data_IF_622156538754
#
_entry.id   IF_622156538754
#
_cell.length_a   1.000
_cell.length_b   1.000
_cell.length_c   1.000
_cell.angle_alpha   90.00
_cell.angle_beta   90.00
_cell.angle_gamma   90.00
#
_symmetry.space_group_name_H-M   'P 1'
#
loop_
_entity.id
_entity.type
_entity.pdbx_description
1 polymer ?
#
# COMPACT_ATOMS: atom_id res chain seq x y z
N UNK A 1 1.42 -33.27 13.53
CA UNK A 1 2.82 -34.79 13.42
C UNK A 1 2.94 -35.50 14.59
N UNK A 2 2.59 -34.31 15.94
CA UNK A 2 3.24 -35.07 16.95
C UNK A 2 1.66 -35.71 17.74
N UNK A 3 2.18 -36.62 18.71
CA UNK A 3 0.17 -37.12 18.93
C UNK A 3 0.37 -36.66 20.57
N UNK A 4 1.30 -36.61 21.25
CA UNK A 4 0.95 -35.42 22.28
C UNK A 4 1.63 -35.96 23.96
N UNK A 5 2.16 -37.30 23.23
CA UNK A 5 2.88 -37.84 24.32
C UNK A 5 4.40 -37.32 24.80
N UNK A 6 4.74 -36.97 25.76
CA UNK A 6 6.68 -36.36 26.21
C UNK A 6 6.86 -37.06 27.10
N UNK A 7 8.36 -37.66 26.86
CA UNK A 7 8.79 -38.27 28.24
C UNK A 7 10.11 -38.11 28.10
N UNK A 8 10.63 -37.38 29.37
CA UNK A 8 11.84 -36.63 29.74
C UNK A 8 12.75 -38.64 29.93
N UNK A 9 13.47 -38.46 29.27
CA UNK A 9 14.60 -39.47 29.51
C UNK A 9 15.85 -39.12 30.41
N UNK A 10 15.96 -37.66 30.26
CA UNK A 10 17.17 -37.36 30.87
C UNK A 10 17.05 -35.79 31.53
N UNK A 11 17.19 -35.19 32.10
CA UNK A 11 17.89 -33.64 31.90
C UNK A 11 17.77 -32.74 30.77
N UNK A 12 18.50 -33.39 29.48
CA UNK A 12 18.83 -32.86 28.41
C UNK A 12 18.03 -33.98 27.42
N UNK A 13 17.61 -34.96 27.53
CA UNK A 13 17.18 -35.65 26.46
C UNK A 13 15.77 -36.04 26.97
N UNK A 14 14.15 -35.45 25.78
CA UNK A 14 13.07 -35.87 25.54
C UNK A 14 12.83 -36.92 24.44
N UNK A 15 11.93 -37.54 24.90
CA UNK A 15 11.36 -38.39 23.74
C UNK A 15 10.19 -37.80 23.49
N UNK A 16 9.69 -38.10 22.11
CA UNK A 16 7.90 -37.50 22.14
C UNK A 16 7.37 -38.08 21.19
N UNK A 17 6.37 -38.68 21.24
CA UNK A 17 5.35 -39.82 20.42
C UNK A 17 5.01 -38.79 19.22
N UNK A 18 5.38 -39.03 18.19
CA UNK A 18 4.52 -39.11 16.49
C UNK A 18 3.46 -39.97 16.00
N UNK A 19 2.76 -39.54 14.86
CA UNK A 19 2.34 -40.66 14.44
C UNK A 19 2.84 -41.84 14.04
N UNK A 20 4.43 -41.79 13.53
CA UNK A 20 5.04 -42.45 13.24
C UNK A 20 5.95 -43.68 14.07
N UNK A 21 6.16 -43.29 15.37
CA UNK A 21 6.21 -43.90 16.31
C UNK A 21 7.20 -42.59 17.34
N UNK A 22 8.31 -42.91 18.20
CA UNK A 22 9.02 -41.95 19.24
C UNK A 22 10.35 -41.49 18.54
N UNK A 23 10.37 -40.30 19.10
CA UNK A 23 11.64 -39.37 18.12
C UNK A 23 12.26 -38.98 19.69
N UNK A 24 13.60 -39.13 19.28
CA UNK A 24 14.31 -38.20 20.91
C UNK A 24 15.06 -37.03 20.23
N UNK A 25 14.76 -35.65 21.24
CA UNK A 25 15.70 -34.51 21.12
C UNK A 25 16.36 -34.28 22.39
N UNK A 26 17.61 -33.80 21.84
CA UNK A 26 18.17 -33.21 22.86
C UNK A 26 19.69 -32.75 22.10
N UNK A 27 20.49 -32.26 23.22
CA UNK A 27 22.09 -31.66 22.16
C UNK A 27 22.97 -33.41 22.39
N UNK A 28 23.44 -33.43 21.14
CA UNK A 28 24.32 -34.92 21.55
C UNK A 28 25.70 -34.30 21.27
N UNK A 29 26.57 -34.78 21.69
CA UNK A 29 28.22 -34.67 21.68
C UNK A 29 28.61 -35.71 20.73
N UNK A 30 28.83 -35.27 19.74
CA UNK A 30 29.25 -36.69 18.39
C UNK A 30 30.20 -37.12 18.69
N UNK A 31 30.59 -38.04 19.94
CA UNK A 31 31.49 -38.77 19.72
C UNK A 31 31.55 -40.15 19.20
N UNK A 32 30.24 -40.93 18.91
CA UNK A 32 30.64 -42.43 18.73
C UNK A 32 28.92 -42.46 18.41
N UNK A 33 28.28 -42.17 17.00
CA UNK A 33 27.42 -42.73 16.36
C UNK A 33 27.23 -42.74 14.99
N UNK A 34 27.34 -44.13 14.52
CA UNK A 34 27.71 -44.96 13.29
C UNK A 34 26.89 -44.91 12.19
N UNK A 35 25.49 -44.15 12.53
CA UNK A 35 24.53 -43.47 11.54
C UNK A 35 23.59 -42.87 12.63
N UNK A 36 23.44 -41.71 12.30
CA UNK A 36 21.87 -40.77 12.47
C UNK A 36 21.83 -39.98 11.23
N UNK A 37 20.10 -40.14 10.95
CA UNK A 37 19.55 -39.32 9.93
C UNK A 37 19.28 -37.96 10.66
N UNK A 38 19.88 -36.73 10.61
CA UNK A 38 19.33 -35.10 10.91
C UNK A 38 18.79 -34.64 10.51
N UNK A 39 17.11 -34.56 10.49
CA UNK A 39 15.93 -33.41 9.85
C UNK A 39 16.83 -32.19 10.97
N UNK A 40 17.20 -31.37 9.94
CA UNK A 40 17.40 -29.80 10.22
C UNK A 40 16.40 -29.31 9.87
N UNK A 41 15.42 -28.77 10.73
CA UNK A 41 14.36 -28.01 10.08
C UNK A 41 14.86 -26.63 10.77
N UNK A 42 15.71 -26.04 9.33
CA UNK A 42 15.55 -24.06 9.74
C UNK A 42 13.94 -23.92 9.60
N UNK A 43 13.51 -23.23 10.83
CA UNK A 43 12.10 -22.89 10.96
C UNK A 43 13.29 -21.13 10.75
N UNK A 44 13.53 -20.60 9.80
CA UNK A 44 13.56 -19.22 8.99
C UNK A 44 12.11 -19.06 9.57
N UNK A 45 11.73 -18.32 10.48
CA UNK A 45 10.68 -17.33 10.13
C UNK A 45 10.95 -16.28 9.79
N UNK A 46 10.41 -16.40 8.38
CA UNK A 46 10.81 -14.85 7.55
C UNK A 46 9.86 -14.10 7.99
N UNK A 47 10.37 -13.22 8.79
CA UNK A 47 9.93 -11.96 9.92
C UNK A 47 8.75 -11.25 8.96
N UNK A 48 8.49 -11.02 7.68
CA UNK A 48 7.75 -10.66 7.04
C UNK A 48 6.61 -11.47 6.70
N UNK A 49 6.16 -12.78 7.02
CA UNK A 49 5.21 -13.40 7.07
C UNK A 49 4.55 -13.15 8.19
N UNK A 50 5.05 -13.13 9.44
CA UNK A 50 4.78 -12.90 11.02
C UNK A 50 4.37 -11.36 11.22
N UNK A 51 4.99 -10.94 10.52
CA UNK A 51 4.21 -8.79 10.17
C UNK A 51 3.00 -9.14 9.41
N UNK A 52 3.04 -9.66 7.53
CA UNK A 52 1.65 -10.01 7.50
C UNK A 52 0.50 -10.26 8.32
N UNK A 53 1.00 -11.33 9.01
CA UNK A 53 -0.48 -11.95 10.06
C UNK A 53 -0.83 -11.10 10.93
N UNK A 54 0.74 -10.20 11.54
CA UNK A 54 0.23 -9.27 12.67
C UNK A 54 -0.57 -8.08 11.82
N UNK A 55 -0.37 -7.78 10.54
CA UNK A 55 -1.41 -6.72 10.28
C UNK A 55 -2.79 -7.32 9.59
N UNK A 56 -2.80 -8.67 9.20
CA UNK A 56 -4.11 -9.21 9.16
C UNK A 56 -4.76 -8.91 9.98
N UNK A 57 -4.11 -9.71 11.68
CA UNK A 57 -4.97 -9.55 12.58
C UNK A 57 -5.51 -8.04 12.92
N UNK A 58 -4.25 -7.24 13.23
CA UNK A 58 -4.24 -6.07 13.39
C UNK A 58 -6.03 -4.90 12.56
N UNK A 59 -5.96 -5.86 11.44
CA UNK A 59 -7.43 -5.35 10.21
C UNK A 59 -8.48 -5.94 10.98
N UNK A 60 -8.37 -7.13 11.73
CA UNK A 60 -9.38 -7.98 12.12
C UNK A 60 -9.99 -7.36 13.33
N UNK A 61 -9.02 -6.74 14.47
CA UNK A 61 -9.12 -6.37 15.75
C UNK A 61 -9.86 -4.92 15.11
N UNK A 62 -11.34 -4.62 15.19
CA UNK A 62 -12.04 -3.29 15.74
C UNK A 62 -11.01 -2.79 16.88
N UNK A 63 -11.07 -2.00 16.74
CA UNK A 63 -10.97 -0.40 17.77
C UNK A 63 -10.10 -0.53 19.05
N UNK A 64 -9.18 -1.52 19.18
CA UNK A 64 -8.19 -1.81 20.34
C UNK A 64 -6.88 -1.56 20.60
N UNK A 65 -6.46 -0.58 20.51
CA UNK A 65 -5.07 -0.33 20.61
C UNK A 65 -4.61 0.88 21.61
N UNK A 66 -3.62 0.85 22.58
CA UNK A 66 -3.36 2.12 23.01
C UNK A 66 -2.85 3.52 23.16
N UNK A 67 -3.57 3.93 23.54
CA UNK A 67 -3.88 5.12 22.67
C UNK A 67 -2.76 6.48 23.23
N UNK A 68 -2.03 6.32 23.91
CA UNK A 68 -1.68 8.16 24.31
C UNK A 68 -0.40 8.54 23.59
N UNK A 69 0.86 7.24 23.41
CA UNK A 69 1.48 7.82 22.43
C UNK A 69 1.42 7.83 21.24
N UNK A 70 0.45 7.21 20.75
CA UNK A 70 -0.03 7.02 19.10
C UNK A 70 -1.14 8.60 19.00
N UNK A 71 -1.51 9.33 19.80
CA UNK A 71 -2.36 10.30 19.92
C UNK A 71 -1.23 11.71 20.29
N UNK A 72 -0.53 11.56 20.81
CA UNK A 72 0.69 12.67 20.51
C UNK A 72 1.62 13.12 19.53
N UNK A 73 1.66 11.80 18.58
CA UNK A 73 2.39 11.68 17.76
C UNK A 73 1.81 12.39 16.44
N UNK A 74 0.31 12.05 16.60
CA UNK A 74 -0.98 12.30 15.53
C UNK A 74 -1.28 13.79 15.41
N UNK A 75 -1.17 14.67 16.65
CA UNK A 75 -1.64 15.91 16.86
C UNK A 75 -0.25 16.61 16.71
N UNK A 76 0.99 15.82 16.69
CA UNK A 76 2.48 16.64 16.20
C UNK A 76 2.30 16.59 14.76
N UNK A 77 2.11 15.54 14.06
CA UNK A 77 1.85 15.47 12.94
C UNK A 77 0.48 16.84 11.83
N UNK A 78 -0.42 16.41 12.85
CA UNK A 78 -2.06 17.50 12.19
C UNK A 78 -1.38 19.08 12.40
N UNK A 79 -0.38 19.63 13.70
CA UNK A 79 -0.12 20.82 13.51
C UNK A 79 1.61 21.08 13.35
N UNK A 80 2.09 20.13 12.75
CA UNK A 80 3.11 20.03 11.49
C UNK A 80 2.47 20.30 9.82
N UNK A 81 1.60 19.47 9.68
CA UNK A 81 0.87 19.55 8.21
C UNK A 81 0.58 21.01 8.14
N UNK A 82 -0.24 21.86 9.32
CA UNK A 82 -1.14 22.84 9.49
C UNK A 82 -0.46 23.73 9.13
N UNK A 83 1.00 23.91 9.77
CA UNK A 83 1.97 25.05 9.51
C UNK A 83 2.79 25.46 8.40
N UNK A 84 2.95 23.74 7.66
CA UNK A 84 3.64 23.83 6.73
C UNK A 84 2.94 23.90 5.10
N UNK A 85 1.38 23.83 5.47
CA UNK A 85 0.77 23.44 4.08
C UNK A 85 0.63 24.59 3.59
N UNK A 86 0.92 25.20 2.09
CA UNK A 86 0.94 26.55 1.20
C UNK A 86 -0.03 25.90 0.35
N UNK A 87 -0.65 26.70 -0.46
CA UNK A 87 -1.37 26.87 -1.92
C UNK A 87 -0.60 27.64 -2.95
N UNK A 88 -0.02 27.39 -3.79
CA UNK A 88 0.53 28.40 -4.85
C UNK A 88 0.22 27.52 -6.55
N UNK A 89 -0.23 28.13 -7.11
CA UNK A 89 -0.53 28.11 -8.50
C UNK A 89 -1.50 27.02 -8.69
N UNK A 90 -2.42 26.58 -8.34
CA UNK A 90 -3.38 25.43 -8.00
C UNK A 90 -2.84 24.51 -7.62
N UNK A 91 -1.44 24.41 -7.33
CA UNK A 91 -1.20 22.93 -6.10
C UNK A 91 -1.07 23.53 -4.82
N UNK A 92 -0.73 22.54 -4.09
CA UNK A 92 -0.57 22.70 -2.73
C UNK A 92 1.18 21.68 -2.59
N UNK A 93 1.72 22.60 -2.00
CA UNK A 93 2.93 22.59 -1.02
C UNK A 93 2.79 21.79 0.13
N UNK A 94 3.79 20.70 0.76
CA UNK A 94 3.57 20.25 2.40
C UNK A 94 5.24 19.98 2.28
N UNK A 95 5.81 19.89 3.77
CA UNK A 95 6.99 19.60 4.61
C UNK A 95 6.77 17.76 4.49
N UNK A 96 7.72 17.14 4.71
CA UNK A 96 8.01 15.77 5.40
C UNK A 96 7.77 16.08 6.85
N UNK A 97 7.03 15.13 7.27
CA UNK A 97 6.53 15.03 8.98
C UNK A 97 7.53 14.66 9.66
N UNK A 98 8.94 15.36 10.04
CA UNK A 98 10.16 14.91 10.87
C UNK A 98 9.73 14.18 11.92
N UNK A 99 10.39 14.02 12.67
CA UNK A 99 10.22 13.47 14.49
C UNK A 99 11.07 14.27 14.77
N UNK A 100 10.82 14.96 15.92
CA UNK A 100 11.79 15.80 16.95
C UNK A 100 13.02 15.61 17.06
N UNK A 101 13.11 14.01 17.56
CA UNK A 101 14.06 13.07 18.06
C UNK A 101 15.37 12.45 17.21
N UNK A 102 15.40 13.55 16.40
CA UNK A 102 16.26 13.03 15.00
C UNK A 102 17.91 12.55 15.74
N UNK A 103 18.01 11.30 15.51
CA UNK A 103 18.81 10.73 14.70
C UNK A 103 19.07 10.76 13.35
N UNK A 104 20.74 11.81 13.11
CA UNK A 104 21.01 11.48 12.17
C UNK A 104 20.60 10.43 11.06
N UNK A 105 19.59 10.68 10.19
CA UNK A 105 19.66 9.71 9.18
C UNK A 105 20.66 9.35 7.79
N UNK A 106 21.78 8.77 8.04
CA UNK A 106 22.52 8.20 7.02
C UNK A 106 22.43 8.34 5.72
N UNK A 107 23.46 8.57 4.87
CA UNK A 107 23.15 8.29 3.61
C UNK A 107 23.07 6.88 3.24
N UNK A 108 22.31 6.50 2.21
CA UNK A 108 21.90 4.71 2.04
C UNK A 108 22.13 4.76 0.68
N UNK A 109 23.04 5.25 -0.02
CA UNK A 109 23.24 5.70 -1.01
C UNK A 109 23.86 4.04 -1.75
N UNK A 110 24.98 3.44 -1.16
CA UNK A 110 25.56 2.05 -1.10
C UNK A 110 24.16 1.05 -1.09
N UNK A 111 22.90 1.17 -0.46
CA UNK A 111 21.94 0.22 -0.51
C UNK A 111 21.30 0.25 -1.38
N UNK A 112 21.08 1.87 -2.31
CA UNK A 112 20.31 2.30 -3.19
C UNK A 112 21.05 1.54 -4.71
N UNK A 113 22.15 1.44 -4.94
CA UNK A 113 22.84 1.63 -6.05
C UNK A 113 23.26 -0.29 -5.70
N UNK A 114 23.14 -0.97 -5.01
CA UNK A 114 22.86 -2.54 -4.70
C UNK A 114 21.72 -3.13 -5.47
N UNK A 115 20.19 -2.05 -4.63
CA UNK A 115 19.24 -2.82 -5.68
C UNK A 115 18.99 -2.58 -6.82
N UNK A 116 19.74 -1.00 -7.50
CA UNK A 116 19.75 -0.40 -8.75
C UNK A 116 20.55 -1.68 -9.78
N UNK A 117 21.60 -1.68 -9.14
CA UNK A 117 21.92 -3.11 -10.01
C UNK A 117 21.24 -4.25 -10.32
N UNK A 118 20.62 -4.72 -9.38
CA UNK A 118 19.58 -5.56 -9.63
C UNK A 118 18.61 -5.46 -10.62
N UNK A 119 18.05 -4.10 -10.31
CA UNK A 119 16.72 -3.67 -11.54
C UNK A 119 17.72 -3.50 -13.01
N UNK A 120 18.82 -3.08 -12.95
CA UNK A 120 19.66 -2.53 -14.49
C UNK A 120 19.36 -4.20 -14.83
N UNK A 121 19.17 -5.16 -13.82
CA UNK A 121 19.79 -6.37 -14.99
C UNK A 121 18.60 -7.01 -15.72
N UNK A 122 17.25 -6.49 -14.55
CA UNK A 122 16.43 -6.95 -15.05
C UNK A 122 16.22 -6.12 -16.35
N UNK A 123 16.10 -4.97 -16.01
CA UNK A 123 15.97 -3.89 -17.54
C UNK A 123 16.26 -4.54 -18.96
N UNK A 124 17.72 -4.89 -18.67
CA UNK A 124 18.20 -5.33 -19.61
C UNK A 124 17.82 -6.44 -19.97
N UNK A 125 17.19 -7.68 -19.33
CA UNK A 125 16.79 -8.78 -19.92
C UNK A 125 15.73 -8.75 -20.52
N UNK A 126 14.76 -7.43 -20.13
CA UNK A 126 12.89 -7.21 -20.18
C UNK A 126 12.76 -6.02 -21.31
N UNK A 127 13.36 -5.75 -22.36
CA UNK A 127 12.84 -4.78 -23.56
C UNK A 127 11.34 -3.85 -22.97
N UNK A 128 10.46 -4.98 -22.87
CA UNK A 128 9.32 -4.14 -22.89
C UNK A 128 9.13 -3.36 -21.37
N UNK A 129 9.81 -4.40 -20.58
CA UNK A 129 9.79 -3.32 -19.04
C UNK A 129 10.13 -2.35 -19.23
N UNK A 130 11.92 -2.25 -19.48
CA UNK A 130 12.57 -1.00 -19.75
C UNK A 130 11.45 0.16 -20.39
N UNK A 131 11.03 -0.17 -21.74
CA UNK A 131 10.48 1.15 -22.63
C UNK A 131 9.31 1.43 -21.60
N UNK A 132 8.49 0.68 -21.15
CA UNK A 132 7.78 1.01 -20.18
C UNK A 132 7.95 1.75 -18.80
N UNK A 133 9.08 1.12 -18.36
CA UNK A 133 9.81 2.10 -17.39
C UNK A 133 10.13 3.67 -17.57
N UNK A 134 10.69 3.46 -18.75
CA UNK A 134 11.50 4.79 -19.23
C UNK A 134 10.58 5.81 -19.55
N UNK A 135 9.63 5.56 -19.85
CA UNK A 135 8.18 6.34 -20.43
C UNK A 135 8.08 6.85 -18.89
N UNK A 136 7.58 6.07 -17.48
CA UNK A 136 6.93 6.97 -16.80
C UNK A 136 7.77 7.85 -16.09
N UNK A 137 9.38 7.57 -16.22
CA UNK A 137 10.47 8.35 -15.79
C UNK A 137 10.43 9.93 -16.47
N UNK A 138 10.17 9.40 -18.22
CA UNK A 138 10.16 10.82 -19.00
C UNK A 138 9.31 11.67 -18.74
N UNK A 139 7.88 11.23 -18.28
CA UNK A 139 6.61 11.78 -17.78
C UNK A 139 6.80 11.98 -16.99
N UNK A 140 7.76 12.14 -15.62
CA UNK A 140 7.87 12.34 -14.24
C UNK A 140 8.68 13.87 -14.41
N UNK A 141 10.11 13.30 -15.48
CA UNK A 141 10.59 14.15 -15.99
C UNK A 141 10.06 16.30 -16.59
N UNK A 142 9.19 15.34 -17.77
CA UNK A 142 8.62 16.57 -18.30
C UNK A 142 7.19 17.31 -17.56
N UNK A 143 6.59 16.68 -16.52
CA UNK A 143 5.86 17.30 -15.72
C UNK A 143 6.48 18.16 -14.59
N UNK A 144 7.57 17.76 -14.15
CA UNK A 144 8.57 18.85 -13.02
C UNK A 144 7.76 17.49 -11.95
N UNK A 145 7.65 16.28 -11.89
CA UNK A 145 7.34 15.66 -10.87
C UNK A 145 8.72 15.53 -10.07
N UNK A 146 9.46 15.14 -11.07
CA UNK A 146 10.96 14.84 -10.48
C UNK A 146 12.02 15.81 -11.70
N UNK A 147 13.13 16.02 -10.65
CA UNK A 147 13.70 16.79 -11.46
C UNK A 147 15.43 16.03 -10.88
N UNK A 148 16.37 16.28 -11.62
CA UNK A 148 17.86 16.38 -11.25
C UNK A 148 18.29 16.90 -10.03
N UNK A 149 19.18 15.87 -9.35
CA UNK A 149 19.75 16.51 -8.12
C UNK A 149 20.75 18.26 -8.73
N UNK A 150 20.43 19.40 -8.61
CA UNK A 150 21.15 20.97 -8.49
C UNK A 150 22.37 20.53 -8.01
N UNK A 151 23.34 20.40 -9.71
CA UNK A 151 24.78 20.51 -9.04
C UNK A 151 25.50 22.24 -8.35
N UNK A 152 24.70 21.53 -6.80
CA UNK A 152 25.67 22.91 -6.18
C UNK A 152 27.08 22.62 -5.79
N UNK A 153 28.14 23.59 -7.40
CA UNK A 153 29.18 23.70 -7.29
C UNK A 153 29.50 24.57 -6.02
N UNK A 154 29.51 23.52 -4.71
CA UNK A 154 31.06 24.31 -3.95
C UNK A 154 29.65 25.21 -3.01
N UNK A 155 28.81 25.78 -2.41
CA UNK A 155 28.89 26.71 -1.50
C UNK A 155 28.65 25.87 -0.55
N UNK A 156 28.71 25.64 0.49
CA UNK A 156 28.32 25.41 2.00
C UNK A 156 26.78 26.69 2.09
N UNK A 157 26.08 26.74 1.59
CA UNK A 157 25.59 27.73 1.74
C UNK A 157 24.15 27.78 2.96
N UNK A 158 24.72 27.97 4.13
CA UNK A 158 23.62 28.68 5.20
C UNK A 158 22.57 28.29 4.72
N UNK A 159 21.44 26.73 4.86
CA UNK A 159 20.74 26.76 5.49
C UNK A 159 20.51 25.31 5.50
N UNK A 160 19.97 25.08 6.38
CA UNK A 160 19.66 23.41 7.54
C UNK A 160 19.26 22.57 6.57
N UNK A 161 19.85 21.98 5.81
CA UNK A 161 19.80 20.44 6.00
C UNK A 161 20.90 19.43 5.03
N UNK A 162 21.56 18.98 5.29
CA UNK A 162 22.63 18.33 4.77
C UNK A 162 22.64 17.06 4.42
N UNK A 163 21.37 16.31 4.60
CA UNK A 163 20.75 15.12 4.68
C UNK A 163 20.56 14.54 3.41
N UNK A 164 20.83 13.70 2.75
CA UNK A 164 20.77 12.74 1.58
C UNK A 164 20.24 11.43 1.36
N UNK A 165 19.16 11.26 1.04
CA UNK A 165 18.63 9.70 1.06
C UNK A 165 17.88 9.31 -0.06
N UNK A 166 18.62 8.07 -0.30
CA UNK A 166 18.09 7.44 -1.38
C UNK A 166 17.35 6.13 -1.55
N UNK A 167 16.09 6.31 -2.21
CA UNK A 167 14.97 5.76 -2.11
C UNK A 167 14.94 4.47 -3.08
N UNK A 168 15.45 3.31 -3.22
CA UNK A 168 15.44 1.94 -4.20
C UNK A 168 13.69 2.47 -4.32
N UNK A 169 13.72 1.93 -5.93
CA UNK A 169 12.54 2.14 -6.90
C UNK A 169 12.49 0.83 -7.43
N UNK A 170 11.15 -0.15 -7.70
CA UNK A 170 10.55 -1.22 -8.50
C UNK A 170 9.71 -1.08 -9.43
N UNK A 171 9.26 -1.66 -10.62
CA UNK A 171 7.87 -1.50 -11.25
C UNK A 171 6.91 -3.14 -10.38
N UNK A 172 6.03 -1.61 -10.47
CA UNK A 172 4.75 -2.56 -10.21
C UNK A 172 3.63 -2.63 -11.17
N UNK A 173 3.58 -3.88 -11.95
CA UNK A 173 2.66 -4.34 -13.13
C UNK A 173 1.34 -5.19 -12.51
N UNK A 174 -0.01 -3.99 -13.10
CA UNK A 174 -1.27 -4.08 -13.10
C UNK A 174 -1.84 -4.90 -13.88
N UNK A 175 -1.48 -6.20 -14.06
CA UNK A 175 -2.43 -6.70 -15.27
C UNK A 175 -3.79 -6.51 -15.62
N UNK A 176 -4.35 -6.24 -14.05
CA UNK A 176 -5.97 -6.18 -14.01
C UNK A 176 -6.64 -4.51 -14.59
N UNK A 177 -6.34 -4.29 -15.03
CA UNK A 177 -6.89 -2.83 -16.31
C UNK A 177 -6.70 -2.62 -17.54
N UNK A 178 -7.68 -2.17 -18.20
CA UNK A 178 -7.55 -2.28 -19.82
C UNK A 178 -6.06 -1.93 -20.47
N UNK A 179 -5.39 -1.15 -19.66
CA UNK A 179 -3.78 -0.76 -20.09
C UNK A 179 -3.30 -1.31 -18.84
N UNK A 180 -2.08 -2.56 -19.27
CA UNK A 180 -1.07 -2.67 -18.26
C UNK A 180 -0.40 -1.73 -17.57
N UNK A 181 -0.77 -0.84 -16.89
CA UNK A 181 -0.20 0.67 -16.34
C UNK A 181 0.89 -0.07 -15.28
N UNK A 182 2.44 0.10 -15.60
CA UNK A 182 3.75 0.03 -15.22
C UNK A 182 3.57 1.38 -14.16
N UNK A 183 3.91 1.01 -12.77
CA UNK A 183 3.51 2.23 -11.78
C UNK A 183 4.98 1.89 -10.81
N UNK A 184 5.86 3.17 -11.03
CA UNK A 184 6.95 3.05 -10.53
C UNK A 184 6.71 3.42 -8.98
N UNK A 185 6.98 2.15 -7.84
CA UNK A 185 6.81 2.33 -6.55
C UNK A 185 8.84 2.36 -5.76
N UNK A 186 8.12 3.80 -4.74
CA UNK A 186 9.81 3.46 -3.91
C UNK A 186 9.38 2.65 -2.68
N UNK A 187 10.88 2.32 -2.13
CA UNK A 187 10.90 2.00 -0.67
C UNK A 187 11.88 3.04 0.14
N UNK A 188 10.79 3.46 1.11
CA UNK A 188 11.82 4.91 1.74
C UNK A 188 11.80 3.97 3.88
N UNK A 189 11.43 2.59 3.73
CA UNK A 189 11.64 1.56 4.44
C UNK A 189 13.36 0.75 4.37
N UNK A 190 13.70 1.27 3.02
CA UNK A 190 14.99 0.59 2.90
C UNK A 190 16.52 1.24 3.44
N UNK A 191 17.11 0.54 4.46
CA UNK A 191 17.99 1.19 5.27
C UNK A 191 18.95 0.10 5.59
N UNK A 192 20.33 0.45 5.64
CA UNK A 192 21.35 -0.32 5.72
C UNK A 192 21.09 -1.35 7.39
N UNK A 193 21.89 -2.40 7.71
CA UNK A 193 21.61 -2.92 8.96
C UNK A 193 21.83 -2.09 10.52
N UNK A 194 21.29 -2.08 11.24
CA UNK A 194 21.41 -1.37 12.30
C UNK A 194 21.38 0.59 12.23
N UNK A 195 20.94 0.82 10.65
CA UNK A 195 20.49 2.16 10.28
C UNK A 195 19.11 2.65 10.54
N UNK A 196 18.74 3.80 10.91
CA UNK A 196 17.29 3.94 10.42
C UNK A 196 17.30 4.14 9.21
N UNK A 197 15.79 3.80 8.75
CA UNK A 197 15.23 4.27 7.35
C UNK A 197 14.65 5.63 7.55
N UNK A 198 14.22 6.39 6.16
CA UNK A 198 13.47 7.20 5.91
C UNK A 198 12.24 7.39 6.84
N UNK A 199 11.69 6.07 6.42
CA UNK A 199 10.22 5.70 7.56
C UNK A 199 10.20 6.05 9.08
N UNK A 200 11.43 5.55 9.48
CA UNK A 200 11.30 5.41 11.10
C UNK A 200 11.44 7.22 11.54
N UNK A 201 12.30 7.97 10.66
CA UNK A 201 12.67 9.22 11.01
C UNK A 201 10.98 9.76 10.77
N UNK A 202 10.25 9.49 10.02
CA UNK A 202 9.00 10.66 9.72
C UNK A 202 7.80 10.01 10.68
N UNK A 203 7.14 10.79 11.02
CA UNK A 203 5.52 10.62 11.77
C UNK A 203 4.84 10.05 10.51
N UNK A 204 3.90 8.95 10.44
CA UNK A 204 3.19 8.45 9.93
C UNK A 204 1.98 8.97 10.02
N UNK A 205 1.50 9.94 11.21
CA UNK A 205 0.13 11.32 11.06
C UNK A 205 -1.31 10.06 11.38
N UNK A 206 -2.04 10.54 11.48
CA UNK A 206 -3.67 9.81 12.07
C UNK A 206 -3.75 9.16 10.40
N UNK A 207 -4.99 8.26 10.41
CA UNK A 207 -5.66 7.64 9.38
C UNK A 207 -6.79 8.62 9.31
N UNK A 208 -6.66 9.75 8.46
CA UNK A 208 -7.71 10.26 7.53
C UNK A 208 -8.72 9.63 7.22
N UNK A 209 -8.65 8.62 6.26
CA UNK A 209 -9.47 7.75 5.71
C UNK A 209 -10.58 7.60 5.74
N UNK A 210 -12.06 8.02 5.75
CA UNK A 210 -12.87 7.44 6.43
C UNK A 210 -13.15 6.11 6.01
N UNK A 211 -13.61 5.26 7.33
CA UNK A 211 -13.94 3.93 7.51
C UNK A 211 -14.10 3.14 5.98
N UNK A 212 -13.40 2.01 5.87
CA UNK A 212 -13.61 1.45 4.90
C UNK A 212 -15.33 0.49 4.57
N UNK A 213 -15.48 0.69 5.92
CA UNK A 213 -17.16 -0.70 5.67
C UNK A 213 -17.92 0.87 5.33
N UNK A 214 -17.96 2.09 6.02
CA UNK A 214 -19.16 2.94 5.75
C UNK A 214 -18.52 3.32 4.75
N UNK A 215 -17.77 3.75 3.58
CA UNK A 215 -17.41 4.18 2.36
C UNK A 215 -18.30 3.25 0.94
N UNK A 216 -18.22 1.73 1.61
CA UNK A 216 -18.96 0.88 0.87
C UNK A 216 -20.38 0.51 1.00
N UNK A 217 -20.85 0.90 2.51
CA UNK A 217 -22.18 0.92 2.78
C UNK A 217 -22.49 2.20 2.04
N UNK A 218 -22.50 3.40 2.43
CA UNK A 218 -22.68 4.69 1.67
C UNK A 218 -22.85 4.53 -0.12
N UNK A 219 -21.89 3.71 -0.45
CA UNK A 219 -22.22 3.40 -2.07
C UNK A 219 -23.25 2.39 -2.73
N UNK A 220 -23.60 1.07 -1.09
CA UNK A 220 -24.87 1.15 -1.59
C UNK A 220 -25.69 1.01 -1.29
N UNK A 221 -26.06 2.45 -0.63
CA UNK A 221 -27.53 2.46 0.37
C UNK A 221 -28.23 3.44 -0.97
N UNK A 222 -28.04 4.11 -1.91
CA UNK A 222 -28.96 4.99 -2.58
C UNK A 222 -28.56 3.92 -4.23
N UNK A 223 -30.12 4.15 -5.05
CA UNK A 223 -29.85 3.38 -6.07
C UNK A 223 -29.32 4.07 -7.56
N UNK A 224 -28.48 5.08 -7.36
CA UNK A 224 -27.81 5.75 -8.43
C UNK A 224 -26.02 5.52 -7.38
N UNK A 225 -25.23 4.52 -8.36
CA UNK A 225 -24.26 4.16 -7.44
C UNK A 225 -22.90 5.07 -8.52
N UNK A 226 -22.13 5.51 -8.26
CA UNK A 226 -20.74 6.41 -9.09
C UNK A 226 -19.12 6.26 -8.19
N UNK A 227 -18.78 6.51 -9.38
CA UNK A 227 -17.37 6.19 -8.89
C UNK A 227 -16.23 7.17 -9.82
N UNK A 228 -15.31 7.67 -9.76
CA UNK A 228 -14.21 8.18 -10.07
C UNK A 228 -12.44 7.75 -9.70
N UNK A 229 -11.92 7.99 -10.49
CA UNK A 229 -10.55 7.70 -10.05
C UNK A 229 -9.92 9.00 -10.13
N UNK A 230 -8.73 9.19 -8.46
CA UNK A 230 -8.06 10.19 -8.87
C UNK A 230 -6.65 10.28 -8.96
N UNK A 231 -6.50 10.37 -10.37
CA UNK A 231 -5.10 9.63 -11.00
C UNK A 231 -4.22 10.29 -10.69
N UNK A 232 -3.27 9.88 -9.95
CA UNK A 232 -1.84 10.37 -9.53
C UNK A 232 -1.90 11.63 -8.47
N UNK A 233 -2.72 11.13 -7.72
CA UNK A 233 -3.25 12.45 -6.65
C UNK A 233 -2.33 12.55 -5.53
N UNK A 234 -1.24 11.88 -5.22
CA UNK A 234 0.05 11.97 -4.37
C UNK A 234 0.86 12.88 -5.13
N UNK A 235 1.11 12.75 -6.58
CA UNK A 235 2.19 13.34 -7.42
C UNK A 235 1.12 15.00 -7.90
N UNK A 236 0.43 15.36 -7.36
CA UNK A 236 -0.26 16.74 -7.57
C UNK A 236 0.56 17.27 -5.93
N UNK A 237 0.72 16.40 -5.30
CA UNK A 237 1.17 17.55 -4.23
C UNK A 237 3.00 17.54 -4.01
N UNK A 238 3.25 19.05 -4.29
CA UNK A 238 4.50 19.16 -3.75
C UNK A 238 5.48 19.03 -2.64
N UNK A 239 6.41 18.75 -2.79
CA UNK A 239 7.23 18.71 -1.34
C UNK A 239 8.00 19.79 -1.06
N UNK A 240 8.55 20.75 -0.33
CA UNK A 240 9.25 22.32 0.19
C UNK A 240 10.59 21.15 -0.58
N UNK A 241 11.16 22.42 -1.23
CA UNK A 241 12.69 22.39 -1.52
C UNK A 241 13.38 21.66 -0.49
N UNK A 242 13.74 21.83 0.63
CA UNK A 242 14.66 21.51 1.84
C UNK A 242 14.51 19.89 2.39
N UNK A 243 12.90 19.49 1.43
CA UNK A 243 12.73 17.58 2.31
C UNK A 243 13.35 17.16 0.64
N UNK A 244 13.52 17.68 -0.16
CA UNK A 244 13.68 16.83 -1.51
C UNK A 244 14.86 16.36 -2.08
N UNK A 245 15.92 16.17 -0.89
CA UNK A 245 17.37 15.53 -0.94
C UNK A 245 16.73 14.10 -0.24
N UNK A 246 15.72 14.13 0.17
CA UNK A 246 15.53 12.99 1.07
C UNK A 246 14.81 11.96 0.41
N UNK A 247 14.82 12.56 -1.19
CA UNK A 247 13.97 11.62 -1.88
C UNK A 247 14.70 11.26 -3.44
N UNK A 248 15.80 11.39 -3.08
CA UNK A 248 16.80 11.07 -4.30
C UNK A 248 16.64 9.58 -5.08
N UNK A 249 16.74 9.33 -5.84
CA UNK A 249 17.11 7.78 -6.70
C UNK A 249 17.27 7.94 -7.89
N UNK A 250 18.10 6.76 -8.43
CA UNK A 250 18.57 6.52 -9.28
C UNK A 250 18.50 6.18 -10.78
N UNK A 251 18.13 6.52 -11.67
CA UNK A 251 17.82 6.22 -13.09
C UNK A 251 19.11 6.52 -14.27
N UNK A 252 18.48 5.67 -15.31
CA UNK A 252 19.67 5.67 -16.55
C UNK A 252 19.35 6.45 -17.15
N UNK A 253 19.96 7.23 -18.45
CA UNK A 253 19.18 7.95 -19.91
C UNK A 253 19.95 7.07 -20.81
N UNK A 254 19.49 7.00 -21.39
CA UNK A 254 19.95 5.45 -22.27
C UNK A 254 19.68 4.11 -21.93
N UNK A 255 19.72 3.36 -23.11
CA UNK A 255 19.21 1.80 -22.61
C UNK A 255 20.55 1.25 -22.13
N UNK A 256 20.38 0.34 -21.05
CA UNK A 256 21.36 -0.50 -20.15
C UNK A 256 22.72 -0.83 -20.68
N UNK A 257 22.41 -1.11 -22.14
CA UNK A 257 23.64 -1.85 -23.19
C UNK A 257 24.18 -0.64 -24.35
N UNK A 258 23.51 0.49 -24.28
CA UNK A 258 23.96 1.83 -25.20
C UNK A 258 25.30 2.35 -24.35
N UNK A 259 26.01 2.59 -25.24
CA UNK A 259 27.92 2.85 -24.75
C UNK A 259 27.43 4.60 -24.43
N UNK A 260 26.07 5.28 -25.29
CA UNK A 260 25.91 6.74 -23.93
C UNK A 260 25.25 6.64 -22.71
N UNK A 261 24.77 4.83 -22.18
CA UNK A 261 24.23 5.05 -21.15
C UNK A 261 24.91 5.99 -20.09
N UNK A 262 24.18 6.75 -19.70
CA UNK A 262 24.72 7.45 -17.94
C UNK A 262 23.79 7.35 -16.70
N UNK A 263 24.67 7.14 -15.73
CA UNK A 263 23.50 6.99 -14.49
C UNK A 263 23.54 8.53 -13.62
N UNK A 264 22.02 9.38 -13.95
CA UNK A 264 21.66 9.60 -13.07
C UNK A 264 21.35 9.96 -12.15
N UNK A 265 21.57 10.73 -10.63
CA UNK A 265 20.72 10.76 -9.38
C UNK A 265 19.62 12.39 -9.95
N UNK A 266 18.25 11.60 -9.77
CA UNK A 266 16.81 12.35 -9.90
C UNK A 266 16.61 12.75 -8.15
N UNK A 267 15.94 13.74 -8.09
CA UNK A 267 14.75 13.58 -6.84
C UNK A 267 13.73 13.84 -7.09
N UNK A 268 12.37 13.21 -6.14
CA UNK A 268 11.23 13.77 -6.60
C UNK A 268 10.58 15.28 -5.78
N UNK A 269 10.03 15.90 -6.50
CA UNK A 269 9.42 17.41 -5.71
C UNK A 269 7.97 16.95 -5.70
N UNK A 270 7.40 15.56 -5.67
CA UNK A 270 6.46 15.54 -5.54
C UNK A 270 6.05 14.16 -4.29
N UNK A 271 5.17 14.30 -3.45
CA UNK A 271 4.73 13.31 -2.29
C UNK A 271 4.86 11.54 -3.03
N UNK A 272 5.96 10.81 -2.51
CA UNK A 272 5.64 9.90 -3.44
C UNK A 272 4.75 8.26 -2.63
N UNK A 273 4.64 7.37 -3.40
CA UNK A 273 3.92 6.29 -2.67
C UNK A 273 5.61 5.39 -1.91
N UNK A 274 4.83 4.97 -1.24
CA UNK A 274 5.93 4.02 -0.04
C UNK A 274 6.48 5.21 1.27
N UNK A 275 6.26 6.00 1.08
CA UNK A 275 6.54 6.98 2.35
C UNK A 275 5.29 7.02 3.54
N UNK A 276 5.72 6.44 4.67
CA UNK A 276 4.46 6.44 5.52
C UNK A 276 3.84 7.56 5.61
N UNK A 277 4.40 8.87 5.52
CA UNK A 277 3.58 9.95 6.10
C UNK A 277 2.69 10.25 5.00
N UNK A 278 2.66 9.46 3.71
CA UNK A 278 2.17 10.17 2.07
C UNK A 278 0.33 9.70 2.31
N UNK A 279 -0.36 8.76 2.73
CA UNK A 279 -1.50 8.64 2.52
C UNK A 279 -2.05 9.71 4.04
N UNK A 280 -1.49 10.28 4.72
CA UNK A 280 -2.09 11.17 5.56
C UNK A 280 -1.92 12.61 5.14
N UNK A 281 -0.69 13.04 4.27
CA UNK A 281 -0.63 14.03 3.90
C UNK A 281 -1.69 14.43 2.60
N UNK A 282 -1.92 13.37 1.84
CA UNK A 282 -2.66 13.65 0.42
C UNK A 282 -4.30 13.86 1.17
N UNK A 283 -4.39 12.54 2.43
CA UNK A 283 -5.86 13.17 2.72
C UNK A 283 -6.13 14.35 3.74
N UNK A 284 -4.61 14.83 4.24
CA UNK A 284 -4.70 15.93 5.01
C UNK A 284 -5.31 17.26 4.20
N UNK A 285 -4.39 17.44 3.09
CA UNK A 285 -4.46 18.16 1.85
C UNK A 285 -6.05 18.42 1.30
N UNK A 286 -6.45 16.93 0.59
CA UNK A 286 -8.36 16.96 0.57
C UNK A 286 -8.84 17.61 1.30
N UNK A 287 -8.82 17.29 2.29
CA UNK A 287 -9.56 18.04 3.89
C UNK A 287 -9.38 19.18 3.76
N UNK A 288 -8.05 19.64 3.70
CA UNK A 288 -7.71 21.38 4.18
C UNK A 288 -8.45 21.99 2.36
N UNK A 289 -8.36 21.44 1.39
CA UNK A 289 -8.94 22.12 0.02
C UNK A 289 -10.61 22.13 0.24
N UNK A 290 -11.17 20.92 0.97
CA UNK A 290 -12.61 21.11 0.79
C UNK A 290 -13.72 21.86 1.79
N UNK A 291 -12.73 22.08 3.05
CA UNK A 291 -12.55 23.25 4.19
C UNK A 291 -13.08 24.78 3.26
N UNK A 292 -12.57 25.17 2.57
CA UNK A 292 -12.26 26.60 1.68
C UNK A 292 -13.69 26.44 0.88
N UNK A 293 -13.92 25.39 0.93
CA UNK A 293 -15.57 25.11 -0.13
C UNK A 293 -16.40 24.77 0.91
N UNK A 294 -16.73 24.62 2.12
CA UNK A 294 -17.52 24.25 2.80
C UNK A 294 -18.83 25.22 3.24
N UNK A 295 -18.38 26.31 2.95
CA UNK A 295 -19.67 27.54 2.95
C UNK A 295 -20.27 27.80 1.97
N UNK A 296 -19.52 27.61 0.67
CA UNK A 296 -20.19 27.47 -0.66
C UNK A 296 -21.44 26.13 -1.35
N UNK A 297 -20.93 25.44 -1.22
CA UNK A 297 -21.16 23.96 -1.04
C UNK A 297 -21.28 22.85 0.10
N UNK A 298 -22.11 23.35 0.94
CA UNK A 298 -22.04 22.68 2.29
C UNK A 298 -22.28 20.65 2.10
N UNK A 299 -23.43 21.14 1.56
CA UNK A 299 -24.01 19.61 1.13
C UNK A 299 -22.75 18.41 0.73
N UNK A 300 -21.95 19.08 -0.53
CA UNK A 300 -21.24 18.50 -1.41
C UNK A 300 -19.53 18.16 -0.66
N UNK A 301 -19.16 18.90 0.29
CA UNK A 301 -18.03 19.07 0.60
C UNK A 301 -18.02 17.79 2.07
N UNK A 302 -19.12 17.79 1.94
CA UNK A 302 -19.34 16.82 3.57
C UNK A 302 -19.12 15.58 2.51
N UNK A 303 -20.65 15.27 1.76
CA UNK A 303 -20.28 14.10 0.81
C UNK A 303 -18.72 13.73 0.25
N UNK A 304 -18.43 14.48 0.06
CA UNK A 304 -16.57 14.21 -0.55
C UNK A 304 -15.51 13.72 0.31
N UNK A 305 -15.93 14.50 1.60
CA UNK A 305 -14.54 14.29 2.52
C UNK A 305 -15.32 12.75 3.03
N UNK A 306 -16.39 12.46 3.46
CA UNK A 306 -16.94 11.24 3.43
C UNK A 306 -16.58 10.38 2.61
N UNK A 307 -16.67 10.53 1.14
CA UNK A 307 -16.98 9.39 0.25
C UNK A 307 -15.51 9.09 -0.43
N UNK A 308 -14.62 10.07 -0.49
CA UNK A 308 -13.17 9.73 -0.78
C UNK A 308 -12.49 9.05 -0.44
N UNK A 309 -11.89 7.85 -0.91
CA UNK A 309 -11.40 7.15 -0.05
C UNK A 309 -9.36 6.99 -0.58
N UNK A 310 -8.63 7.12 -0.07
CA UNK A 310 -7.51 7.66 -1.02
C UNK A 310 -7.63 8.39 -2.32
N UNK A 311 -7.35 7.48 -3.10
CA UNK A 311 -7.47 7.90 -4.47
C UNK A 311 -8.76 7.44 -5.46
N UNK A 312 -9.51 7.15 -4.55
CA UNK A 312 -10.80 6.55 -5.19
C UNK A 312 -12.28 7.62 -4.23
N UNK A 313 -13.01 8.31 -5.46
CA UNK A 313 -13.95 8.95 -5.14
C UNK A 313 -15.28 8.14 -5.50
N UNK A 314 -16.20 7.51 -4.13
CA UNK A 314 -16.92 6.35 -4.40
C UNK A 314 -18.20 6.91 -3.90
N UNK A 315 -19.57 7.27 -4.16
CA UNK A 315 -20.90 7.74 -3.47
C UNK A 315 -21.88 7.17 -4.29
N UNK A 316 -23.03 7.09 -3.58
CA UNK A 316 -24.37 7.19 -4.08
C UNK A 316 -25.42 8.44 -3.89
N UNK A 317 -26.29 8.41 -5.01
CA UNK A 317 -27.50 9.26 -4.69
C UNK A 317 -28.79 8.86 -5.62
N UNK A 318 -29.65 9.53 -4.63
CA UNK A 318 -31.38 9.07 -4.71
C UNK A 318 -31.98 9.52 -5.94
N UNK A 319 -31.94 10.79 -6.96
CA UNK A 319 -31.46 11.25 -8.61
C UNK A 319 -30.47 11.25 -9.42
N UNK A 320 -30.83 11.54 -10.86
CA UNK A 320 -29.66 11.39 -11.78
C UNK A 320 -29.18 12.73 -11.27
N UNK A 321 -30.31 13.65 -11.13
CA UNK A 321 -29.79 15.46 -11.04
C UNK A 321 -29.12 15.66 -9.76
N UNK A 322 -29.07 15.05 -8.75
CA UNK A 322 -28.56 14.75 -7.61
C UNK A 322 -27.10 14.40 -7.80
N UNK A 323 -27.05 13.05 -8.46
CA UNK A 323 -25.78 12.87 -8.89
C UNK A 323 -24.78 13.43 -9.95
N UNK A 324 -25.88 14.36 -10.62
CA UNK A 324 -24.73 14.61 -11.87
C UNK A 324 -24.17 16.02 -11.30
N UNK A 325 -25.01 16.86 -10.14
CA UNK A 325 -24.70 17.95 -9.66
C UNK A 325 -23.71 17.82 -8.82
N UNK A 326 -23.79 16.83 -7.74
CA UNK A 326 -22.84 16.57 -7.08
C UNK A 326 -21.57 16.03 -7.92
N UNK A 327 -21.34 15.34 -8.72
CA UNK A 327 -20.47 14.62 -9.64
C UNK A 327 -19.54 16.05 -10.71
N UNK A 328 -20.53 16.96 -11.00
CA UNK A 328 -19.85 18.46 -11.63
C UNK A 328 -19.12 18.88 -10.33
N UNK A 329 -19.67 19.46 -9.16
CA UNK A 329 -19.33 19.93 -8.46
C UNK A 329 -18.04 19.17 -7.53
N UNK A 330 -17.54 18.18 -7.73
CA UNK A 330 -16.63 17.07 -6.73
C UNK A 330 -15.76 17.20 -8.64
N UNK A 331 -15.89 17.17 -9.61
CA UNK A 331 -15.28 17.54 -10.52
C UNK A 331 -14.31 18.83 -10.60
N UNK A 332 -15.29 20.08 -10.59
CA UNK A 332 -15.03 21.97 -10.33
C UNK A 332 -14.06 21.75 -9.09
N UNK A 333 -14.43 21.14 -7.77
CA UNK A 333 -13.31 21.38 -6.47
C UNK A 333 -12.28 20.80 -6.68
N UNK A 334 -12.12 19.78 -7.08
CA UNK A 334 -11.13 18.60 -7.44
C UNK A 334 -10.00 19.40 -8.44
N UNK A 335 -10.72 20.15 -9.22
CA UNK A 335 -9.84 20.41 -10.34
C UNK A 335 -9.11 21.24 -9.86
N UNK A 336 -9.82 22.13 -8.86
CA UNK A 336 -8.65 23.63 -8.88
C UNK A 336 -7.38 23.11 -7.61
N UNK A 337 -7.45 22.20 -7.11
CA UNK A 337 -6.20 21.54 -6.54
C UNK A 337 -5.39 20.64 -7.91
N UNK A 338 -5.51 20.74 -8.99
CA UNK A 338 -4.85 20.12 -10.20
C UNK A 338 -5.47 18.27 -9.64
N UNK A 339 -5.83 18.08 -8.89
CA UNK A 339 -6.60 16.79 -9.03
C UNK A 339 -7.42 16.23 -9.41
N UNK A 340 -7.28 16.25 -10.51
CA UNK A 340 -8.78 15.76 -11.60
C UNK A 340 -9.09 14.56 -11.46
N UNK A 341 -10.43 14.23 -10.91
CA UNK A 341 -11.22 12.89 -10.78
C UNK A 341 -11.43 12.81 -12.36
N UNK A 342 -11.08 11.43 -13.07
CA UNK A 342 -10.88 10.96 -14.11
C UNK A 342 -11.93 9.28 -14.02
N UNK A 343 -11.99 8.54 -15.32
CA UNK A 343 -12.65 7.45 -15.58
C UNK A 343 -14.17 7.42 -14.67
N UNK A 344 -14.87 8.16 -14.77
CA UNK A 344 -16.06 8.15 -14.39
C UNK A 344 -16.79 6.82 -14.86
N UNK A 345 -17.89 6.47 -13.56
CA UNK A 345 -18.21 4.82 -13.91
C UNK A 345 -19.81 5.16 -12.94
N UNK A 346 -20.94 4.68 -13.75
CA UNK A 346 -22.03 4.31 -12.90
C UNK A 346 -22.66 3.46 -13.22
N UNK A 347 -23.80 2.96 -12.53
CA UNK A 347 -24.79 1.78 -12.66
C UNK A 347 -25.79 2.64 -13.58
N UNK A 348 -26.02 3.95 -13.44
CA UNK A 348 -27.40 4.44 -14.40
C UNK A 348 -27.02 4.83 -16.08
N UNK A 349 -27.83 4.75 -16.82
CA UNK A 349 -27.50 4.84 -18.21
C UNK A 349 -27.32 6.24 -18.47
N UNK A 350 -28.79 6.75 -17.40
CA UNK A 350 -29.04 8.48 -17.69
C UNK A 350 -28.09 9.23 -16.96
N UNK A 351 -27.07 8.74 -16.19
CA UNK A 351 -26.14 9.67 -15.69
C UNK A 351 -25.49 9.51 -16.57
N UNK A 352 -24.91 8.34 -17.31
CA UNK A 352 -23.90 7.72 -18.35
C UNK A 352 -23.51 8.79 -19.43
N UNK A 353 -25.35 8.88 -19.98
CA UNK A 353 -25.87 9.85 -21.31
C UNK A 353 -25.55 10.97 -20.61
N UNK A 354 -25.82 12.02 -19.73
CA UNK A 354 -25.47 13.27 -19.19
C UNK A 354 -24.38 13.71 -19.05
N UNK A 355 -23.21 12.66 -18.82
CA UNK A 355 -22.04 12.60 -18.18
C UNK A 355 -20.96 13.21 -20.02
N UNK A 356 -21.89 12.04 -20.47
CA UNK A 356 -21.30 11.77 -22.37
C UNK A 356 -21.24 13.63 -22.75
N UNK A 357 -22.47 14.24 -22.62
CA UNK A 357 -22.87 15.44 -23.19
C UNK A 357 -22.43 16.50 -22.30
N UNK A 358 -21.45 16.31 -21.24
CA UNK A 358 -20.64 17.25 -20.67
C UNK A 358 -19.13 16.93 -20.54
N UNK A 359 -18.80 16.29 -21.32
CA UNK A 359 -17.31 16.15 -21.45
C UNK A 359 -16.33 16.25 -20.13
N UNK A 360 -17.18 14.79 -19.43
CA UNK A 360 -16.57 13.86 -18.62
C UNK A 360 -15.58 12.71 -19.02
N UNK A 361 -14.56 12.60 -18.70
CA UNK A 361 -13.30 11.44 -19.09
C UNK A 361 -14.10 10.04 -18.37
N UNK A 362 -14.65 9.37 -19.15
CA UNK A 362 -15.28 7.91 -19.07
C UNK A 362 -14.48 7.25 -18.99
N UNK A 363 -14.73 6.12 -17.85
CA UNK A 363 -14.08 4.90 -18.56
C UNK A 363 -14.68 4.04 -19.53
N UNK A 364 -13.73 3.35 -20.21
CA UNK A 364 -14.15 2.26 -21.24
C UNK A 364 -14.79 1.24 -20.41
N UNK A 365 -15.61 0.64 -21.41
CA UNK A 365 -16.50 0.05 -20.95
C UNK A 365 -16.37 -1.62 -20.42
N UNK A 366 -16.25 -2.33 -19.53
CA UNK A 366 -15.32 -3.54 -19.18
C UNK A 366 -16.52 -4.61 -20.00
N UNK A 367 -16.87 -4.42 -20.59
CA UNK A 367 -17.59 -5.71 -21.59
C UNK A 367 -16.94 -5.47 -22.56
N UNK A 368 -16.04 -4.95 -23.33
CA UNK A 368 -15.37 -4.66 -24.10
C UNK A 368 -14.12 -5.06 -24.23
N UNK A 369 -13.23 -5.16 -23.26
CA UNK A 369 -12.08 -5.99 -22.80
C UNK A 369 -11.96 -7.05 -21.77
N UNK A 370 -12.85 -7.93 -21.36
CA UNK A 370 -12.98 -8.62 -20.54
C UNK A 370 -12.18 -7.64 -19.03
N UNK A 371 -12.16 -6.58 -19.22
CA UNK A 371 -12.04 -5.83 -17.42
C UNK A 371 -12.64 -5.42 -16.48
N UNK A 372 -12.09 -6.38 -15.10
CA UNK A 372 -13.11 -6.15 -14.34
C UNK A 372 -12.92 -5.20 -13.69
N UNK A 373 -14.09 -4.70 -13.36
CA UNK A 373 -13.87 -2.91 -12.26
C UNK A 373 -14.02 -3.51 -10.96
N UNK A 374 -13.37 -2.92 -10.51
CA UNK A 374 -12.66 -2.95 -8.79
C UNK A 374 -13.33 -1.83 -8.13
N UNK A 375 -14.38 -1.54 -7.22
CA UNK A 375 -15.01 -0.48 -5.80
C UNK A 375 -13.86 -1.43 -5.16
N UNK A 376 -12.60 -0.16 -4.61
CA UNK A 376 -12.08 -0.35 -3.11
C UNK A 376 -11.67 -2.29 -2.78
N UNK A 377 -11.51 -2.87 -3.89
CA UNK A 377 -10.96 -4.11 -3.90
C UNK A 377 -12.07 -5.18 -4.54
N UNK A 378 -12.73 -5.07 -4.43
CA UNK A 378 -14.44 -5.29 -4.59
C UNK A 378 -14.48 -5.47 -6.47
N UNK A 379 -14.71 -6.47 -7.04
CA UNK A 379 -15.75 -6.62 -8.41
C UNK A 379 -16.81 -6.01 -8.26
N UNK A 380 -17.12 -5.22 -8.99
CA UNK A 380 -18.45 -4.62 -9.30
C UNK A 380 -18.93 -4.52 -10.54
N UNK A 381 -20.13 -4.64 -11.18
CA UNK A 381 -20.96 -4.76 -12.57
C UNK A 381 -21.85 -3.58 -12.64
N UNK A 382 -21.48 -2.53 -12.70
CA UNK A 382 -22.23 -1.38 -13.13
C UNK A 382 -23.97 -1.10 -13.38
N UNK A 383 -23.94 -2.46 -14.92
CA UNK A 383 -25.02 -2.69 -15.34
C UNK A 383 -26.08 -3.47 -14.58
N UNK A 384 -25.88 -4.83 -13.74
CA UNK A 384 -26.54 -4.96 -12.59
C UNK A 384 -26.63 -4.63 -11.84
N UNK A 385 -25.72 -3.82 -11.10
CA UNK A 385 -25.39 -2.95 -9.86
C UNK A 385 -25.13 -4.10 -8.61
N UNK A 386 -24.10 -5.44 -9.15
CA UNK A 386 -23.80 -6.49 -8.11
C UNK A 386 -22.49 -6.87 -7.54
N UNK A 387 -22.09 -6.62 -6.41
CA UNK A 387 -20.46 -7.60 -6.30
C UNK A 387 -20.04 -8.72 -6.65
N UNK A 388 -19.23 -9.21 -6.73
CA UNK A 388 -18.54 -10.76 -7.91
C UNK A 388 -17.48 -10.90 -6.75
N UNK A 389 -17.62 -11.78 -6.49
CA UNK A 389 -16.49 -12.74 -5.66
C UNK A 389 -16.08 -13.57 -6.58
N UNK A 390 -14.89 -13.39 -7.24
CA UNK A 390 -13.88 -14.25 -7.89
C UNK A 390 -13.76 -15.83 -7.26
N UNK A 391 -13.91 -16.73 -6.78
CA UNK A 391 -13.21 -17.42 -6.18
C UNK A 391 -13.09 -18.58 -6.66
N UNK A 392 -12.59 -18.36 -8.34
CA UNK A 392 -11.65 -19.51 -9.29
C UNK A 392 -10.01 -19.79 -8.92
N UNK A 393 -9.73 -18.63 -8.71
CA UNK A 393 -8.27 -18.78 -7.55
C UNK A 393 -7.94 -19.32 -7.22
N UNK A 394 -9.11 -19.38 -5.83
CA UNK A 394 -9.53 -20.59 -4.47
C UNK A 394 -9.62 -21.99 -4.75
N UNK A 395 -10.53 -22.18 -6.03
CA UNK A 395 -10.79 -23.56 -6.35
C UNK A 395 -9.28 -24.31 -7.34
N UNK A 396 -8.44 -22.97 -8.07
CA UNK A 396 -6.96 -23.65 -8.17
C UNK A 396 -6.25 -24.29 -7.43
N UNK A 397 -6.56 -23.39 -5.94
CA UNK A 397 -5.14 -23.79 -5.09
C UNK A 397 -5.93 -24.54 -4.40
N UNK A 398 -7.11 -25.12 -4.34
CA UNK A 398 -7.28 -26.37 -3.57
C UNK A 398 -7.65 -27.79 -4.70
N UNK A 399 -7.02 -27.64 -5.75
CA UNK A 399 -7.16 -28.48 -7.08
C UNK A 399 -5.21 -28.90 -6.41
N UNK A 400 -4.59 -28.54 -6.57
CA UNK A 400 -2.93 -28.64 -6.20
C UNK A 400 -2.52 -29.20 -4.63
N UNK A 401 -3.82 -29.22 -3.74
CA UNK A 401 -3.61 -30.20 -2.87
C UNK A 401 -2.43 -29.80 -1.85
N UNK A 402 -1.85 -29.09 -1.92
CA UNK A 402 -0.77 -28.12 -1.15
C UNK A 402 -1.39 -27.96 0.43
N UNK A 403 -1.75 -28.89 1.27
CA UNK A 403 -2.17 -28.84 2.84
C UNK A 403 -1.61 -28.38 3.59
N UNK A 404 -0.70 -27.35 3.33
CA UNK A 404 0.73 -26.57 4.53
C UNK A 404 0.00 -25.33 4.90
N UNK A 405 0.04 -25.13 6.32
CA UNK A 405 -0.01 -23.70 7.10
C UNK A 405 -0.11 -22.95 6.17
N UNK A 406 0.70 -22.84 5.31
CA UNK A 406 1.20 -21.54 4.10
C UNK A 406 0.04 -21.38 3.20
N UNK A 407 -0.11 -22.76 2.17
CA UNK A 407 -1.81 -22.66 1.42
C UNK A 407 -2.76 -22.25 2.27
N UNK A 408 -3.24 -22.68 3.27
CA UNK A 408 -4.27 -21.95 4.26
C UNK A 408 -4.20 -20.65 4.31
N UNK A 409 -3.56 -19.71 5.33
CA UNK A 409 -3.22 -18.70 5.10
C UNK A 409 -3.21 -18.09 3.70
N UNK A 410 -2.42 -18.07 2.78
CA UNK A 410 -2.51 -17.53 1.91
C UNK A 410 -3.76 -17.64 1.20
N UNK A 411 -4.85 -18.67 1.05
CA UNK A 411 -6.10 -18.86 0.79
C UNK A 411 -7.12 -17.90 1.52
N UNK A 412 -6.97 -18.37 3.17
CA UNK A 412 -8.04 -17.11 3.52
C UNK A 412 -7.49 -15.44 3.30
N UNK A 413 -6.15 -15.22 3.00
CA UNK A 413 -5.97 -13.87 2.88
C UNK A 413 -6.42 -13.49 1.76
N UNK A 414 -6.17 -14.31 0.57
CA UNK A 414 -7.00 -13.76 -0.79
C UNK A 414 -8.52 -13.77 -0.53
N UNK A 415 -9.27 -14.03 0.21
CA UNK A 415 -10.66 -13.78 0.16
C UNK A 415 -10.91 -12.39 0.68
N UNK A 416 -11.19 -11.38 0.09
CA UNK A 416 -11.32 -10.15 0.67
C UNK A 416 -12.72 -9.76 0.73
N UNK A 417 -13.37 -9.69 1.93
CA UNK A 417 -14.80 -9.57 2.03
C UNK A 417 -14.47 -8.65 3.36
N UNK A 418 -14.81 -7.14 2.52
CA UNK A 418 -14.71 -6.09 4.26
C UNK A 418 -15.68 -5.99 4.53
N UNK A 419 -17.50 -6.18 3.53
CA UNK A 419 -18.43 -6.25 4.21
C UNK A 419 -19.17 -7.16 4.60
N UNK A 420 -18.50 -8.20 4.56
CA UNK A 420 -18.28 -9.54 5.38
C UNK A 420 -19.85 -10.53 5.10
N UNK A 421 -19.82 -10.05 3.20
CA UNK A 421 -20.96 -11.38 2.64
C UNK A 421 -20.69 -12.90 2.50
N UNK A 422 -19.69 -12.98 2.50
CA UNK A 422 -19.45 -14.34 3.24
C UNK A 422 -18.73 -14.86 3.91
N UNK A 423 -19.14 -14.30 5.30
CA UNK A 423 -18.66 -14.33 6.23
C UNK A 423 -19.51 -15.91 7.25
N UNK A 424 -20.30 -16.06 6.93
CA UNK A 424 -21.31 -17.46 7.08
C UNK A 424 -20.62 -18.66 6.55
N UNK A 425 -20.07 -18.33 5.25
CA UNK A 425 -19.16 -19.62 4.70
C UNK A 425 -17.87 -19.53 5.07
N UNK A 426 -17.42 -18.86 5.17
CA UNK A 426 -15.54 -18.39 5.19
C UNK A 426 -15.43 -18.70 7.01
N UNK A 427 -16.29 -18.52 8.41
CA UNK A 427 -15.73 -18.59 9.67
C UNK A 427 -15.88 -19.70 10.04
N UNK A 428 -16.60 -20.91 8.82
CA UNK A 428 -16.70 -22.42 8.86
C UNK A 428 -15.04 -23.32 8.40
N UNK A 429 -14.73 -21.91 7.83
CA UNK A 429 -12.95 -22.47 6.88
C UNK A 429 -12.07 -22.36 8.17
N UNK A 430 -12.38 -20.66 8.97
CA UNK A 430 -11.39 -20.51 9.99
C UNK A 430 -11.43 -21.14 11.07
N UNK A 431 -12.54 -21.90 11.54
CA UNK A 431 -12.49 -22.73 13.13
C UNK A 431 -11.86 -23.36 13.45
N UNK A 432 -11.38 -24.56 12.33
CA UNK A 432 -10.04 -25.54 12.17
C UNK A 432 -8.68 -24.61 12.70
N UNK A 433 -8.57 -23.76 12.04
CA UNK A 433 -6.84 -22.83 12.59
C UNK A 433 -7.11 -22.07 13.60
N UNK A 434 -8.12 -21.50 14.25
CA UNK A 434 -8.34 -21.15 15.27
C UNK A 434 -8.06 -21.90 16.59
N UNK A 435 -8.68 -23.44 16.08
CA UNK A 435 -8.43 -24.25 17.29
C UNK A 435 -7.22 -24.60 17.19
N UNK A 436 -6.58 -24.68 15.98
CA UNK A 436 -4.74 -25.14 15.89
C UNK A 436 -4.24 -24.02 16.92
N UNK A 437 -4.08 -23.49 16.36
CA UNK A 437 -3.76 -22.06 17.13
C UNK A 437 -3.68 -21.96 18.45
N UNK A 438 -4.64 -21.88 19.14
CA UNK A 438 -5.08 -22.31 20.70
C UNK A 438 -4.45 -23.72 21.30
N UNK A 439 -4.38 -24.55 20.58
CA UNK A 439 -3.76 -25.80 21.00
C UNK A 439 -2.79 -25.43 21.28
N UNK A 440 -1.72 -24.71 19.96
CA UNK A 440 -0.16 -24.42 19.91
C UNK A 440 -0.07 -23.64 21.59
N UNK A 441 -0.45 -22.18 21.47
CA UNK A 441 -0.60 -21.45 22.73
C UNK A 441 -0.55 -21.87 23.96
N UNK A 442 -1.86 -23.03 24.15
CA UNK A 442 -2.03 -23.79 25.86
C UNK A 442 -0.50 -24.74 25.86
N UNK A 443 -0.07 -25.45 24.73
CA UNK A 443 0.97 -26.50 24.90
C UNK A 443 2.55 -25.40 25.58
N UNK A 444 2.52 -24.50 24.11
CA UNK A 444 3.62 -23.33 24.82
C UNK A 444 3.77 -22.70 26.25
N UNK A 445 2.40 -22.31 26.69
CA UNK A 445 2.37 -22.06 28.29
C UNK A 445 2.52 -23.16 29.61
N UNK A 446 1.94 -24.37 28.90
CA UNK A 446 2.49 -25.26 29.92
C UNK A 446 3.91 -26.12 29.92
N UNK A 447 4.89 -25.54 28.81
CA UNK A 447 6.51 -26.01 28.75
C UNK A 447 7.22 -25.08 29.16
N UNK A 448 6.21 -23.51 29.67
CA UNK A 448 7.23 -23.01 30.82
C UNK A 448 6.79 -22.65 31.77
N UNK A 449 6.33 -23.88 32.67
CA UNK A 449 6.11 -24.08 33.94
C UNK A 449 6.97 -25.26 34.21
#
# INVERSE_FOLDING_TARGET
MVSGRVERLSDTLVAIETMFGWTVQGPVSMSSMSEASCMKICTEETMQVSNQLRTFWEIESLGISCEDEERAADIEAQEHFSRSVSYKERRYEVKLLWRQDKSELPDNLRVAQKRFEGLKRKLKADVTLFKGYNDVIDDYLQQGICEDVPQTKGTAGAGNSNIKYYLPHHAVIREDKATTKLRVVFDASAHENGCPSLNDCLLTGPNLNPDLLNVLVRFRLRPIAFMADNTKAFLQISIAEEDRDVLRFLWLTGHPDAEDTTLRVLRMTRVVFGVSSSPFLLAATIRNHLERYQTSHTQFTDTLKNSLYVDDFIASSSSVEEAYALTASAKEIMSDASMNLCKWTTNSSELKAKWQQSDFDHAMDPETRGCVLKVLGLVWRPETDDFVFNLQHLMDIFKDRENTKRSVLRSSARLFDPMGFLTAIHNQSKMPLSRYVAKRNQLGRRAAR
#
